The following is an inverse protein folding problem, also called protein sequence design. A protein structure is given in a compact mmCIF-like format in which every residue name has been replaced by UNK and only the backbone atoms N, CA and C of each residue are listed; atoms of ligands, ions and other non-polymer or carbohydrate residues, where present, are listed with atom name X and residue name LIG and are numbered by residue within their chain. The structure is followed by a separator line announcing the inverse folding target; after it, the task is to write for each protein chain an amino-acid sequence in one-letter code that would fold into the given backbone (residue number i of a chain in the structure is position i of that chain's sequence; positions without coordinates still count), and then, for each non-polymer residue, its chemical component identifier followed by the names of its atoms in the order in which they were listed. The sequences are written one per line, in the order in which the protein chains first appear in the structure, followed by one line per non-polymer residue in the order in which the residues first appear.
data_IF_711198097442
#
_entry.id   IF_711198097442
#
_cell.length_a   1.000
_cell.length_b   1.000
_cell.length_c   1.000
_cell.angle_alpha   90.00
_cell.angle_beta   90.00
_cell.angle_gamma   90.00
#
_symmetry.space_group_name_H-M   'P 1'
#
loop_
_entity.id
_entity.type
_entity.pdbx_description
1 polymer ?
#
# COMPACT_ATOMS: atom_id res chain seq x y z
N UNK A 1 -23.73 -5.45 -9.81
CA UNK A 1 -23.12 -6.23 -8.72
C UNK A 1 -21.84 -5.42 -8.51
N UNK A 2 -21.59 -5.04 -6.45
CA UNK A 2 -20.97 -4.50 -6.45
C UNK A 2 -19.36 -5.17 -6.43
N UNK A 3 -18.58 -4.98 -7.38
CA UNK A 3 -17.26 -5.85 -7.49
C UNK A 3 -16.35 -5.43 -6.11
N UNK A 4 -15.52 -6.17 -5.63
CA UNK A 4 -14.44 -5.78 -4.53
C UNK A 4 -13.62 -4.42 -5.11
N UNK A 5 -13.48 -3.44 -4.36
CA UNK A 5 -12.21 -2.98 -4.33
C UNK A 5 -10.80 -3.75 -4.76
N UNK A 6 -10.12 -3.12 -5.79
CA UNK A 6 -8.86 -3.49 -5.92
C UNK A 6 -8.09 -2.50 -6.47
N UNK A 7 -6.56 -2.49 -6.58
CA UNK A 7 -5.60 -1.41 -6.66
C UNK A 7 -4.47 -2.49 -7.38
N UNK A 8 -3.80 -1.98 -8.22
CA UNK A 8 -2.35 -1.97 -8.70
C UNK A 8 -1.55 -0.49 -8.94
N UNK A 9 -0.46 -1.13 -8.67
CA UNK A 9 0.53 0.02 -8.90
C UNK A 9 1.70 -0.26 -8.90
N UNK A 10 2.61 0.28 -9.41
CA UNK A 10 4.37 0.14 -9.29
C UNK A 10 4.71 1.81 -9.34
N UNK A 11 5.87 1.97 -8.31
CA UNK A 11 6.24 3.26 -7.53
C UNK A 11 8.02 3.51 -7.63
N UNK A 12 8.12 4.17 -8.16
CA UNK A 12 9.93 4.19 -8.27
C UNK A 12 10.50 5.38 -7.93
N UNK A 13 11.44 4.97 -6.90
CA UNK A 13 12.51 6.03 -6.31
C UNK A 13 13.94 6.22 -7.65
N UNK A 14 13.62 7.12 -7.83
CA UNK A 14 15.11 7.62 -8.80
C UNK A 14 16.04 9.05 -8.32
N UNK A 15 17.04 8.53 -8.29
CA UNK A 15 17.91 9.81 -8.01
C UNK A 15 17.81 10.86 -8.92
N UNK A 16 17.73 12.42 -8.49
CA UNK A 16 17.30 13.14 -9.56
C UNK A 16 18.58 13.95 -10.21
N UNK A 17 19.60 13.64 -10.01
CA UNK A 17 20.78 14.46 -10.24
C UNK A 17 21.64 13.37 -11.25
N UNK A 18 21.51 12.08 -11.32
CA UNK A 18 21.97 10.84 -12.50
C UNK A 18 21.21 10.32 -13.01
N UNK A 19 20.01 10.19 -12.80
CA UNK A 19 18.84 9.13 -12.55
C UNK A 19 18.75 7.96 -12.40
N UNK A 20 19.74 7.77 -11.39
CA UNK A 20 19.85 5.89 -10.77
C UNK A 20 18.42 5.61 -10.17
N UNK A 21 18.26 4.33 -10.60
CA UNK A 21 16.99 3.93 -9.77
C UNK A 21 17.72 3.48 -8.49
N UNK A 22 16.88 4.25 -7.05
CA UNK A 22 17.30 3.60 -6.08
C UNK A 22 16.22 2.37 -5.49
N UNK A 23 15.40 2.83 -5.98
CA UNK A 23 14.36 1.65 -5.45
C UNK A 23 12.94 0.93 -6.26
N UNK A 24 12.43 -0.17 -6.11
CA UNK A 24 10.97 -0.07 -7.06
C UNK A 24 10.56 -0.50 -5.85
N UNK A 25 9.02 -0.51 -5.93
CA UNK A 25 7.93 -1.00 -5.03
C UNK A 25 6.66 -1.66 -5.80
N UNK A 26 6.31 -2.59 -5.69
CA UNK A 26 5.30 -3.19 -6.43
C UNK A 26 3.83 -3.40 -5.27
N UNK A 27 2.56 -3.10 -6.04
CA UNK A 27 1.91 -3.06 -4.93
C UNK A 27 0.37 -3.96 -5.45
N UNK A 28 -0.27 -4.59 -5.40
CA UNK A 28 -1.51 -5.13 -5.91
C UNK A 28 -2.35 -5.83 -4.58
N UNK A 29 -3.63 -6.06 -4.44
CA UNK A 29 -4.61 -6.21 -3.27
C UNK A 29 -6.00 -5.65 -4.25
N UNK A 30 -6.46 -6.91 -4.52
CA UNK A 30 -7.95 -7.35 -4.75
C UNK A 30 -8.52 -7.54 -3.15
N UNK A 31 -9.36 -6.38 -2.92
CA UNK A 31 -10.20 -6.94 -0.90
C UNK A 31 -11.12 -8.35 -1.76
N UNK A 32 -11.89 -9.12 -0.73
CA UNK A 32 -12.46 -10.02 -0.73
C UNK A 32 -13.38 -10.02 0.57
N UNK A 33 -14.58 -10.51 0.46
CA UNK A 33 -15.51 -11.15 1.86
C UNK A 33 -14.79 -11.92 2.57
N UNK A 34 -14.76 -10.91 3.76
CA UNK A 34 -14.57 -12.11 5.10
C UNK A 34 -14.66 -13.07 5.01
N UNK A 35 -16.29 -13.67 4.77
CA UNK A 35 -16.95 -15.41 4.56
C UNK A 35 -16.37 -15.95 3.38
N UNK A 36 -15.39 -15.54 2.32
CA UNK A 36 -15.21 -16.15 1.77
C UNK A 36 -13.49 -16.39 1.52
N UNK A 37 -12.85 -15.61 3.10
CA UNK A 37 -11.48 -15.87 3.67
C UNK A 37 -11.12 -15.62 4.70
N UNK A 38 -11.74 -15.91 6.03
CA UNK A 38 -11.35 -15.87 7.32
C UNK A 38 -9.60 -15.85 7.46
N UNK A 39 -9.39 -15.87 6.50
CA UNK A 39 -7.29 -15.48 7.19
C UNK A 39 -7.15 -14.23 6.69
N UNK A 40 -7.84 -13.69 6.19
CA UNK A 40 -8.03 -11.92 6.02
C UNK A 40 -8.09 -11.02 7.34
N UNK A 41 -8.54 -12.10 8.30
CA UNK A 41 -9.24 -11.07 9.36
C UNK A 41 -8.16 -10.04 10.08
N UNK A 42 -6.79 -10.37 9.73
CA UNK A 42 -6.04 -9.46 10.28
C UNK A 42 -5.97 -8.27 9.63
N UNK A 43 -6.01 -7.91 7.95
CA UNK A 43 -6.22 -7.04 7.48
C UNK A 43 -7.64 -6.45 7.44
N UNK A 44 -8.85 -7.11 7.28
CA UNK A 44 -10.26 -6.75 7.69
C UNK A 44 -10.28 -5.77 9.18
N UNK A 45 -9.46 -6.20 10.06
CA UNK A 45 -9.21 -5.27 11.60
C UNK A 45 -8.44 -4.03 11.03
N UNK A 46 -6.80 -4.60 10.52
CA UNK A 46 -6.39 -3.09 9.86
C UNK A 46 -7.28 -1.83 9.18
N UNK A 47 -8.20 -2.59 8.13
CA UNK A 47 -9.23 -1.81 7.85
C UNK A 47 -10.05 -1.03 8.46
N UNK A 48 -10.13 -0.86 9.77
CA UNK A 48 -11.31 -0.84 10.44
C UNK A 48 -12.65 -1.80 10.62
N UNK A 49 -12.66 -3.00 10.16
CA UNK A 49 -13.65 -3.97 10.35
C UNK A 49 -14.50 -3.47 8.87
N UNK A 50 -14.28 -2.64 8.22
CA UNK A 50 -14.90 -2.51 6.95
C UNK A 50 -14.87 -2.77 5.38
N UNK A 51 -15.28 -2.67 4.60
CA UNK A 51 -14.75 -2.59 3.20
C UNK A 51 -14.28 -1.09 2.82
N UNK A 52 -13.19 -0.86 2.49
CA UNK A 52 -12.19 0.09 2.28
C UNK A 52 -12.57 0.60 0.77
N UNK A 53 -13.05 1.80 0.19
CA UNK A 53 -12.79 2.50 -0.90
C UNK A 53 -11.38 2.29 -1.64
N UNK A 54 -11.50 2.66 -3.04
CA UNK A 54 -10.35 2.51 -3.71
C UNK A 54 -9.22 3.22 -3.20
N UNK A 55 -9.44 4.67 -3.28
CA UNK A 55 -9.12 5.59 -2.48
C UNK A 55 -8.40 5.68 -1.26
N UNK A 56 -9.19 5.16 -0.05
CA UNK A 56 -8.64 4.47 1.05
C UNK A 56 -7.28 3.37 1.43
N UNK A 57 -7.88 2.46 0.44
CA UNK A 57 -6.61 1.11 0.40
C UNK A 57 -5.30 1.81 -0.34
N UNK A 58 -5.24 2.56 -1.23
CA UNK A 58 -4.30 3.21 -2.32
C UNK A 58 -3.84 4.20 -1.42
N UNK A 59 -4.48 5.36 -0.68
CA UNK A 59 -3.68 5.80 0.58
C UNK A 59 -2.84 5.13 1.54
N UNK A 60 -3.51 4.08 2.20
CA UNK A 60 -3.01 3.06 3.37
C UNK A 60 -1.67 2.35 2.47
N UNK A 61 -1.62 2.09 1.03
CA UNK A 61 -0.76 1.27 0.38
C UNK A 61 0.61 2.27 -0.19
N UNK A 62 0.17 3.43 -0.46
CA UNK A 62 1.07 4.08 -0.85
C UNK A 62 1.90 5.07 0.66
N UNK A 63 1.68 4.94 1.76
CA UNK A 63 1.98 5.45 3.17
C UNK A 63 3.11 4.52 3.13
N UNK A 64 2.62 3.24 3.01
CA UNK A 64 3.78 1.83 3.63
C UNK A 64 4.89 1.86 2.44
N UNK A 65 4.37 2.48 1.24
CA UNK A 65 6.04 2.76 0.22
C UNK A 65 7.10 3.84 0.76
N UNK A 66 5.97 4.96 0.99
CA UNK A 66 6.47 6.12 1.30
C UNK A 66 7.87 5.92 2.31
N UNK A 67 7.06 4.99 3.27
CA UNK A 67 8.07 4.96 4.97
C UNK A 67 9.01 3.97 4.34
N UNK A 68 8.62 2.70 3.00
CA UNK A 68 10.41 1.82 2.46
C UNK A 68 10.66 2.59 2.17
N UNK A 69 10.66 3.87 1.40
CA UNK A 69 11.64 4.74 0.67
C UNK A 69 12.25 5.50 1.39
N UNK A 70 11.55 5.83 3.03
CA UNK A 70 12.17 6.85 3.55
C UNK A 70 13.66 6.12 4.26
N UNK A 71 13.20 4.58 4.59
CA UNK A 71 14.18 3.55 5.37
C UNK A 71 15.44 3.29 4.19
N UNK A 72 15.14 3.14 3.35
CA UNK A 72 15.72 3.20 1.50
C UNK A 72 16.88 4.86 1.81
N UNK A 73 16.82 5.64 2.04
CA UNK A 73 17.40 6.93 2.11
C UNK A 73 17.78 7.16 3.55
N UNK A 74 17.73 6.40 4.65
CA UNK A 74 18.15 6.59 5.68
C UNK A 74 17.44 7.93 6.18
N UNK A 75 16.36 8.46 6.16
CA UNK A 75 15.64 9.05 6.42
C UNK A 75 14.77 8.49 7.93
N UNK A 76 14.85 9.49 8.91
CA UNK A 76 14.18 8.89 10.46
C UNK A 76 12.55 8.87 9.77
N UNK A 77 11.93 7.94 10.65
CA UNK A 77 10.36 7.78 10.56
C UNK A 77 9.66 8.86 10.59
N UNK A 78 8.73 9.42 9.89
CA UNK A 78 7.58 10.44 10.08
C UNK A 78 6.70 10.02 11.39
N UNK A 79 7.34 10.72 12.31
CA UNK A 79 6.25 10.97 13.48
C UNK A 79 4.71 11.42 12.97
N UNK A 80 3.99 10.87 13.33
CA UNK A 80 2.33 11.31 12.91
C UNK A 80 2.06 12.01 14.55
#
# INVERSE_FOLDING_TARGET
MRTPASIAYEATLVHVPDGALLAVDRFEYAQQALSENLLQLPRFVEGGGRWLTREELLDQALARTAERYARTLGAPPTRR
#
